data_IF_444117889769
#
_entry.id   IF_444117889769
#
_cell.length_a   1.000
_cell.length_b   1.000
_cell.length_c   1.000
_cell.angle_alpha   90.00
_cell.angle_beta   90.00
_cell.angle_gamma   90.00
#
_symmetry.space_group_name_H-M   'P 1'
#
loop_
_entity.id
_entity.type
_entity.pdbx_description
1 polymer ?
#
# COMPACT_ATOMS: atom_id res chain seq x y z
N UNK A 1 10.07 13.12 -14.84
CA UNK A 1 9.45 12.05 -14.67
C UNK A 1 9.44 11.72 -13.20
N UNK A 2 8.96 11.02 -12.45
CA UNK A 2 9.03 10.76 -11.00
C UNK A 2 9.83 9.70 -11.25
N UNK A 3 11.03 9.74 -9.76
CA UNK A 3 12.04 8.36 -10.01
C UNK A 3 10.94 7.42 -8.92
N UNK A 4 10.75 6.17 -8.99
CA UNK A 4 10.15 5.11 -8.84
C UNK A 4 11.33 4.36 -7.91
N UNK A 5 11.46 4.57 -6.44
CA UNK A 5 12.84 3.74 -6.12
C UNK A 5 12.32 2.65 -5.18
N UNK A 6 10.94 2.35 -4.57
CA UNK A 6 10.29 0.95 -4.95
C UNK A 6 9.40 0.39 -5.77
N UNK A 7 9.06 -1.23 -5.85
CA UNK A 7 8.10 -1.83 -6.36
C UNK A 7 7.88 -2.48 -5.80
N UNK A 8 6.30 -2.47 -5.12
CA UNK A 8 5.46 -3.65 -4.01
C UNK A 8 5.43 -4.97 -5.42
N UNK A 9 6.13 -6.01 -4.65
CA UNK A 9 5.86 -7.30 -5.16
C UNK A 9 4.19 -7.30 -5.78
N UNK A 10 3.85 -8.32 -7.00
CA UNK A 10 2.42 -8.54 -7.20
C UNK A 10 2.19 -9.48 -6.36
N UNK A 11 0.28 -9.47 -5.77
CA UNK A 11 -0.29 -10.13 -4.92
C UNK A 11 -0.11 -9.60 -3.35
N UNK A 12 0.50 -8.61 -3.06
CA UNK A 12 0.72 -7.84 -1.62
C UNK A 12 0.07 -7.34 -1.60
N UNK A 13 -0.97 -7.67 -0.73
CA UNK A 13 -2.07 -7.03 0.05
C UNK A 13 -1.53 -5.50 0.67
N UNK A 14 -1.70 -4.66 0.73
CA UNK A 14 -1.34 -3.04 1.46
C UNK A 14 -2.93 -2.42 2.23
N UNK A 15 -2.88 -2.56 3.40
CA UNK A 15 -3.97 -2.03 4.15
C UNK A 15 -2.96 -0.36 4.60
N UNK A 16 -3.91 0.27 4.66
CA UNK A 16 -3.82 1.48 5.66
C UNK A 16 -5.06 1.50 6.67
N UNK A 17 -4.80 1.86 7.91
CA UNK A 17 -5.20 1.53 8.66
C UNK A 17 -6.43 0.25 9.10
N UNK A 18 -6.12 -0.25 8.48
CA UNK A 18 -6.52 -1.60 8.36
C UNK A 18 -7.95 -1.76 7.29
N UNK A 19 -7.51 -0.61 6.01
CA UNK A 19 -8.33 -0.98 5.09
C UNK A 19 -7.50 -0.87 3.55
N UNK A 20 -8.00 -1.82 2.58
CA UNK A 20 -6.92 -2.31 1.72
C UNK A 20 -7.05 -1.40 0.67
N UNK A 21 -5.58 -0.70 0.68
CA UNK A 21 -5.96 0.42 -0.50
C UNK A 21 -6.45 0.38 -1.77
N UNK A 22 -7.10 -0.70 -2.32
CA UNK A 22 -7.03 -0.71 -3.46
C UNK A 22 -8.53 -0.24 -3.77
N UNK A 23 -9.29 -0.14 -2.36
CA UNK A 23 -10.70 0.22 -2.44
C UNK A 23 -10.77 2.17 -1.85
N UNK A 24 -8.95 2.49 -1.86
CA UNK A 24 -9.19 4.10 -1.89
C UNK A 24 -8.57 4.34 -3.17
N UNK A 25 -7.27 4.58 -3.44
CA UNK A 25 -6.71 5.25 -4.37
C UNK A 25 -5.07 4.49 -4.96
N UNK A 26 -5.56 3.51 -4.13
CA UNK A 26 -4.36 2.39 -4.71
C UNK A 26 -2.71 2.75 -3.79
N UNK A 27 -1.63 2.41 -4.75
CA UNK A 27 -0.22 2.45 -4.01
C UNK A 27 -0.30 4.75 -4.11
N UNK A 28 -1.28 5.24 -4.73
CA UNK A 28 -1.09 6.73 -4.52
C UNK A 28 -1.82 7.56 -3.74
N UNK A 29 -2.53 6.16 -2.42
CA UNK A 29 -2.87 6.91 -1.41
C UNK A 29 -2.39 7.54 -0.65
N UNK A 30 -2.63 9.32 -0.38
CA UNK A 30 -1.86 9.94 0.33
C UNK A 30 -1.52 9.18 1.80
N UNK A 31 -0.51 9.53 3.11
CA UNK A 31 -0.64 9.11 4.07
C UNK A 31 -0.19 10.30 4.91
N UNK A 32 -0.38 9.97 6.26
CA UNK A 32 -0.77 11.25 7.12
C UNK A 32 0.10 10.85 8.30
N UNK A 33 0.90 11.61 9.41
CA UNK A 33 1.59 11.32 10.72
C UNK A 33 0.63 10.60 11.04
N UNK A 34 0.73 9.56 11.89
CA UNK A 34 -0.02 8.63 12.71
C UNK A 34 -0.43 7.17 11.80
N UNK A 35 -0.48 7.33 10.22
CA UNK A 35 -0.96 6.26 9.65
C UNK A 35 -0.14 4.93 9.96
N UNK A 36 -0.99 3.77 9.66
CA UNK A 36 -0.24 2.48 10.01
C UNK A 36 -0.77 2.02 8.58
N UNK A 37 0.97 1.33 7.83
CA UNK A 37 0.37 0.31 7.10
C UNK A 37 0.86 -0.73 7.34
N UNK A 38 0.32 -1.65 7.06
CA UNK A 38 0.24 -3.14 6.76
C UNK A 38 0.54 -3.88 5.68
N UNK A 39 1.87 -4.37 5.38
CA UNK A 39 1.96 -5.18 4.41
C UNK A 39 2.13 -6.55 4.60
N UNK A 40 1.11 -7.36 3.60
CA UNK A 40 0.59 -8.42 3.75
C UNK A 40 1.01 -9.32 2.18
N UNK A 41 2.00 -10.78 2.70
CA UNK A 41 2.61 -11.41 1.67
C UNK A 41 1.31 -12.04 0.85
N UNK A 42 1.43 -12.47 -0.08
CA UNK A 42 0.28 -12.88 -0.52
C UNK A 42 -0.16 -14.02 -0.06
N UNK A 43 -1.21 -14.74 0.32
CA UNK A 43 -1.60 -16.02 0.65
C UNK A 43 -1.21 -17.04 -0.37
N UNK A 44 -0.90 -18.46 0.38
CA UNK A 44 -0.29 -19.57 -0.14
C UNK A 44 -1.81 -19.91 -0.98
#
# INVERSE_FOLDING_TARGET
>A
SPKTFYRLRPRWAVLLNGRDVRYLEGLATSLSEGDLLTLLPPGR
#
